data_IF_952811263389
#
_entry.id   IF_952811263389
#
_cell.length_a   1.000
_cell.length_b   1.000
_cell.length_c   1.000
_cell.angle_alpha   90.00
_cell.angle_beta   90.00
_cell.angle_gamma   90.00
#
_symmetry.space_group_name_H-M   'P 1'
#
loop_
_entity.id
_entity.type
_entity.pdbx_description
1 polymer ?
#
# COMPACT_ATOMS: atom_id res chain seq x y z
N UNK A 1 -9.92 -0.54 -18.95
CA UNK A 1 -9.46 0.33 -18.53
C UNK A 1 -7.82 0.82 -18.34
N UNK A 2 -7.63 1.63 -18.69
CA UNK A 2 -5.55 1.59 -18.78
C UNK A 2 -5.37 2.33 -17.70
N UNK A 3 -4.87 1.93 -16.35
CA UNK A 3 -3.73 2.90 -15.88
C UNK A 3 -3.00 4.31 -16.13
N UNK A 4 -2.40 4.56 -15.46
CA UNK A 4 -1.44 6.06 -15.76
C UNK A 4 -0.14 4.79 -16.21
N UNK A 5 0.24 3.99 -15.39
CA UNK A 5 1.50 2.84 -15.42
C UNK A 5 1.28 1.79 -16.31
N UNK A 6 -0.22 1.57 -16.93
CA UNK A 6 -0.55 0.24 -18.09
C UNK A 6 -0.94 1.14 -19.59
N UNK A 7 0.36 1.74 -20.16
CA UNK A 7 0.11 2.52 -21.32
C UNK A 7 -0.24 1.92 -22.32
N UNK A 8 0.58 0.36 -22.34
CA UNK A 8 0.04 -0.41 -23.42
C UNK A 8 -1.07 -1.46 -23.43
N UNK A 9 -1.55 -1.03 -22.29
CA UNK A 9 -3.25 -1.47 -22.33
C UNK A 9 -3.11 -3.20 -21.72
N UNK A 10 -1.80 -4.02 -21.36
CA UNK A 10 -1.47 -5.03 -21.12
C UNK A 10 -1.79 -6.08 -19.55
N UNK A 11 -1.99 -4.61 -19.21
CA UNK A 11 -3.23 -4.95 -17.66
C UNK A 11 -1.65 -5.37 -16.79
N UNK A 12 -2.17 -5.45 -15.48
CA UNK A 12 -0.61 -6.24 -14.81
C UNK A 12 -1.43 -7.16 -13.38
N UNK A 13 -1.11 -8.05 -13.30
CA UNK A 13 -1.80 -8.96 -12.01
C UNK A 13 -1.13 -8.78 -10.80
N UNK A 14 -1.93 -9.06 -10.63
CA UNK A 14 -0.87 -8.66 -8.62
C UNK A 14 -1.92 -10.10 -7.95
N UNK A 15 -0.71 -10.72 -7.03
CA UNK A 15 -1.65 -11.45 -5.87
C UNK A 15 -1.62 -11.13 -4.58
N UNK A 16 -2.66 -11.04 -3.71
CA UNK A 16 -2.65 -10.50 -2.81
C UNK A 16 -2.82 -11.92 -1.84
N UNK A 17 -1.74 -12.49 -0.55
CA UNK A 17 -2.12 -13.72 -0.04
C UNK A 17 -3.24 -13.36 1.28
N UNK A 18 -3.39 -14.51 1.55
CA UNK A 18 -3.98 -14.74 3.33
C UNK A 18 -3.43 -14.26 4.15
N UNK A 19 -3.49 -13.30 5.20
CA UNK A 19 -2.64 -13.05 6.46
C UNK A 19 -2.92 -14.16 7.01
N UNK A 20 -2.17 -14.26 8.51
CA UNK A 20 -2.34 -15.19 9.61
C UNK A 20 -3.43 -14.47 10.44
N UNK A 21 -3.36 -13.37 10.92
CA UNK A 21 -4.43 -12.45 11.28
C UNK A 21 -5.73 -11.95 10.90
N UNK A 22 -6.40 -12.66 10.78
CA UNK A 22 -7.60 -12.48 9.96
C UNK A 22 -8.25 -11.47 10.25
N UNK A 23 -8.25 -10.56 11.08
CA UNK A 23 -8.74 -9.04 11.40
C UNK A 23 -7.91 -8.15 10.70
N UNK A 24 -6.87 -8.70 9.97
CA UNK A 24 -6.38 -7.67 8.92
C UNK A 24 -5.66 -8.12 7.39
N UNK A 25 -6.94 -9.32 7.46
CA UNK A 25 -6.61 -9.90 5.93
C UNK A 25 -7.38 -9.37 5.13
N UNK A 26 -6.76 -8.62 4.37
CA UNK A 26 -7.45 -7.94 2.70
C UNK A 26 -8.13 -8.74 2.01
N UNK A 27 -7.94 -9.98 1.80
CA UNK A 27 -8.77 -11.25 1.20
C UNK A 27 -9.69 -11.80 1.88
N UNK A 28 -10.34 -11.26 3.23
CA UNK A 28 -11.47 -12.07 3.56
C UNK A 28 -12.33 -10.48 3.91
N UNK A 29 -11.05 -9.31 3.99
CA UNK A 29 -12.48 -7.94 3.72
C UNK A 29 -13.10 -7.74 2.88
N UNK A 30 -12.25 -8.33 1.55
CA UNK A 30 -13.19 -8.35 0.05
C UNK A 30 -14.16 -9.11 0.30
N UNK A 31 -13.99 -10.40 0.97
CA UNK A 31 -15.35 -11.21 0.60
C UNK A 31 -16.10 -10.91 1.48
N UNK A 32 -15.88 -10.64 2.65
CA UNK A 32 -16.74 -9.75 3.03
C UNK A 32 -17.49 -9.05 2.67
N UNK A 33 -16.82 -7.67 2.13
CA UNK A 33 -17.62 -6.75 1.14
C UNK A 33 -18.36 -7.12 0.09
N UNK A 34 -17.81 -8.17 -0.34
CA UNK A 34 -18.63 -8.85 -1.42
C UNK A 34 -20.28 -9.37 -1.18
N UNK A 35 -20.01 -10.33 -0.12
CA UNK A 35 -20.99 -10.57 0.15
C UNK A 35 -22.50 -9.72 0.90
N UNK A 36 -21.75 -8.95 1.79
CA UNK A 36 -22.24 -8.23 2.17
C UNK A 36 -23.08 -7.00 1.37
N UNK A 37 -22.56 -6.13 0.30
CA UNK A 37 -23.24 -5.61 -0.85
C UNK A 37 -23.46 -6.20 -1.87
N UNK A 38 -23.96 -7.44 -1.76
CA UNK A 38 -24.46 -8.58 -2.79
C UNK A 38 -23.69 -7.67 -4.22
N UNK A 39 -22.79 -7.53 -4.97
CA UNK A 39 -22.14 -7.12 -5.33
C UNK A 39 -21.91 -8.31 -6.76
N UNK A 40 -22.64 -8.51 -7.66
CA UNK A 40 -22.46 -9.17 -8.71
C UNK A 40 -21.74 -9.07 -9.95
N UNK A 41 -21.73 -7.95 -10.32
CA UNK A 41 -20.92 -7.57 -11.72
C UNK A 41 -20.77 -5.84 -11.54
N UNK A 42 -19.84 -5.47 -12.49
CA UNK A 42 -19.40 -4.26 -12.85
C UNK A 42 -18.26 -3.18 -11.28
N UNK A 43 -18.04 -2.13 -11.47
CA UNK A 43 -17.15 -1.84 -10.02
C UNK A 43 -17.92 -2.67 -8.68
N UNK A 44 -16.67 -2.84 -7.76
CA UNK A 44 -16.71 -3.79 -6.97
C UNK A 44 -16.88 -2.80 -5.51
N UNK A 45 -16.02 -1.21 -5.80
CA UNK A 45 -16.20 -0.47 -5.09
C UNK A 45 -16.91 0.72 -5.70
N UNK A 46 -17.69 1.27 -5.67
CA UNK A 46 -18.57 2.37 -6.40
C UNK A 46 -18.24 3.50 -5.63
N UNK A 47 -17.33 4.19 -5.26
CA UNK A 47 -16.43 5.43 -4.95
C UNK A 47 -15.12 6.20 -5.84
N UNK A 48 -15.35 7.54 -5.85
CA UNK A 48 -14.56 8.51 -6.35
C UNK A 48 -13.20 8.42 -5.84
N UNK A 49 -12.41 8.90 -6.54
CA UNK A 49 -10.78 9.10 -6.30
C UNK A 49 -10.62 9.79 -4.75
N UNK A 50 -12.03 11.02 -4.87
CA UNK A 50 -11.91 11.92 -3.67
C UNK A 50 -12.48 11.15 -2.61
N UNK A 51 -13.34 10.01 -2.94
CA UNK A 51 -14.37 9.67 -1.94
C UNK A 51 -13.11 8.76 -1.41
N UNK A 52 -12.08 8.00 -1.16
CA UNK A 52 -11.05 7.01 -1.22
C UNK A 52 -10.37 7.94 -0.13
N UNK A 53 -10.01 9.33 -0.85
CA UNK A 53 -9.56 10.26 0.14
C UNK A 53 -9.84 10.92 1.62
N UNK A 54 -11.31 10.95 1.15
CA UNK A 54 -12.57 10.88 2.75
C UNK A 54 -12.13 10.05 3.54
N UNK A 55 -12.41 8.77 2.92
CA UNK A 55 -12.48 7.88 3.88
C UNK A 55 -11.08 7.37 4.35
N UNK A 56 -9.84 7.62 3.76
CA UNK A 56 -8.64 7.68 4.66
C UNK A 56 -8.20 8.44 5.97
N UNK A 57 -8.79 9.97 5.49
CA UNK A 57 -8.57 10.92 6.55
C UNK A 57 -10.14 10.84 7.00
N UNK A 58 -11.11 10.12 6.94
CA UNK A 58 -11.36 9.74 8.35
C UNK A 58 -10.83 8.61 9.33
N UNK A 59 -10.41 7.83 8.93
CA UNK A 59 -9.61 6.88 10.10
C UNK A 59 -8.47 7.43 10.65
N UNK A 60 -7.49 8.34 9.19
CA UNK A 60 -6.29 9.25 10.02
C UNK A 60 -6.96 9.69 11.36
N UNK A 61 -7.83 10.77 10.84
CA UNK A 61 -8.79 11.21 12.24
C UNK A 61 -9.10 10.63 13.26
N UNK A 62 -9.30 9.36 13.07
CA UNK A 62 -9.88 8.56 14.67
C UNK A 62 -8.72 7.77 14.85
N UNK A 63 -7.68 7.52 14.37
CA UNK A 63 -6.36 6.79 14.71
C UNK A 63 -5.64 8.26 15.68
N UNK A 64 -6.24 9.31 15.39
CA UNK A 64 -5.59 10.50 16.36
C UNK A 64 -4.19 11.11 15.40
N UNK A 65 -4.23 11.14 14.06
CA UNK A 65 -3.24 11.41 13.01
C UNK A 65 -3.71 13.00 12.28
N UNK A 66 -2.91 13.31 12.08
CA UNK A 66 -3.42 14.31 11.48
C UNK A 66 -4.27 14.36 9.66
N UNK A 67 -5.22 14.27 9.83
CA UNK A 67 -5.98 13.85 8.83
C UNK A 67 -5.30 14.69 7.19
N UNK A 68 -5.49 16.13 7.31
CA UNK A 68 -4.83 17.21 6.22
C UNK A 68 -3.35 16.22 5.60
N UNK A 69 -2.82 15.27 6.41
CA UNK A 69 -1.45 14.87 5.67
C UNK A 69 -1.70 13.51 5.32
N UNK A 70 -2.80 13.10 4.68
CA UNK A 70 -3.19 11.62 4.57
C UNK A 70 -4.01 11.67 3.32
N UNK A 71 -3.78 10.76 2.41
CA UNK A 71 -4.81 11.02 1.18
C UNK A 71 -4.37 9.32 0.23
N UNK A 72 -5.02 9.16 -0.80
CA UNK A 72 -4.78 7.64 -1.40
C UNK A 72 -3.49 7.43 -1.50
N UNK A 73 -2.12 8.32 -1.66
CA UNK A 73 -0.90 8.12 -2.01
C UNK A 73 -0.25 7.97 -0.62
N UNK A 74 -1.01 8.25 0.28
CA UNK A 74 -0.54 8.09 1.49
C UNK A 74 -0.14 6.25 1.99
N UNK A 75 -1.56 5.62 1.02
CA UNK A 75 -1.31 4.34 1.86
C UNK A 75 -0.13 3.43 0.68
N UNK A 76 0.19 3.92 0.02
CA UNK A 76 0.99 3.35 -1.28
C UNK A 76 2.39 3.82 -0.82
N UNK A 77 2.37 5.06 -0.63
CA UNK A 77 3.67 5.48 0.45
C UNK A 77 4.31 4.71 1.54
N UNK A 78 3.23 4.56 2.34
CA UNK A 78 3.13 3.69 3.86
C UNK A 78 3.25 2.21 3.56
N UNK A 79 2.91 1.49 2.63
CA UNK A 79 3.34 0.18 2.10
C UNK A 79 4.65 -0.10 1.56
N UNK A 80 5.01 0.52 0.61
CA UNK A 80 6.70 0.64 0.34
C UNK A 80 7.47 0.53 1.96
N UNK A 81 7.24 2.08 2.76
CA UNK A 81 7.92 2.11 3.63
C UNK A 81 8.35 0.85 4.56
N UNK A 82 6.66 0.55 4.83
CA UNK A 82 6.31 -0.61 5.96
C UNK A 82 7.07 -2.27 5.44
N UNK A 83 7.40 -2.28 4.23
CA UNK A 83 7.66 -3.30 3.57
C UNK A 83 9.25 -3.12 2.98
N UNK A 84 9.57 -2.05 2.80
CA UNK A 84 11.23 -2.34 3.14
C UNK A 84 11.74 -2.23 4.48
N UNK A 85 11.04 -1.77 5.57
CA UNK A 85 11.41 -1.54 6.90
C UNK A 85 11.63 -3.15 7.47
N UNK A 86 10.96 -3.81 7.10
CA UNK A 86 10.44 -5.67 6.67
C UNK A 86 11.63 -6.31 6.36
N UNK A 87 12.11 -5.68 5.35
CA UNK A 87 13.69 -6.22 4.90
C UNK A 87 12.95 -6.90 3.04
N UNK A 88 11.89 -6.21 2.36
CA UNK A 88 11.33 -7.06 1.43
C UNK A 88 12.40 -6.09 0.26
N UNK A 89 12.35 -7.03 -0.53
CA UNK A 89 13.07 -6.86 -1.89
C UNK A 89 12.82 -5.56 -2.40
N UNK A 90 13.12 -4.73 -3.40
CA UNK A 90 13.08 -3.79 -4.24
C UNK A 90 12.42 -4.34 -5.58
N UNK A 91 12.66 -5.30 -6.21
CA UNK A 91 11.78 -6.07 -7.20
C UNK A 91 10.60 -6.58 -6.27
N UNK A 92 10.27 -7.12 -5.72
CA UNK A 92 9.14 -6.93 -4.44
C UNK A 92 8.05 -6.24 -4.49
N UNK A 93 8.36 -5.24 -4.13
CA UNK A 93 7.96 -3.79 -3.74
C UNK A 93 7.35 -3.29 -5.00
N UNK A 94 8.10 -3.12 -5.91
CA UNK A 94 7.63 -2.85 -7.13
C UNK A 94 6.62 -3.52 -7.98
N UNK A 95 6.70 -4.77 -7.56
CA UNK A 95 5.79 -5.67 -8.02
C UNK A 95 4.60 -5.35 -7.62
N UNK A 96 4.06 -5.17 -6.55
CA UNK A 96 3.05 -4.86 -5.38
C UNK A 96 2.41 -3.34 -5.73
N UNK A 97 3.34 -2.23 -5.85
CA UNK A 97 3.19 -0.80 -6.01
C UNK A 97 2.52 -0.61 -7.48
N UNK A 98 3.67 -1.30 -8.29
CA UNK A 98 3.48 -1.06 -10.12
C UNK A 98 4.50 0.16 -10.37
N UNK A 99 5.52 0.48 -9.40
CA UNK A 99 6.30 1.43 -9.92
C UNK A 99 7.53 0.58 -10.66
N UNK A 100 7.32 1.53 -11.95
CA UNK A 100 8.22 0.84 -13.56
C UNK A 100 9.62 1.91 -13.04
N UNK A 101 9.95 2.78 -12.48
CA UNK A 101 11.10 3.65 -11.83
C UNK A 101 11.69 2.83 -10.51
N UNK A 102 13.07 2.67 -10.37
CA UNK A 102 13.21 1.84 -8.89
C UNK A 102 13.96 3.17 -7.99
N UNK A 103 13.80 4.35 -8.61
CA UNK A 103 14.03 5.73 -8.11
C UNK A 103 13.38 5.43 -6.52
N UNK A 104 12.40 5.76 -6.87
CA UNK A 104 11.23 6.03 -5.61
C UNK A 104 11.48 4.77 -5.01
N UNK A 105 11.35 3.76 -5.10
CA UNK A 105 11.12 2.33 -4.51
C UNK A 105 12.39 2.27 -3.79
N UNK A 106 13.77 2.71 -3.91
CA UNK A 106 15.29 3.01 -3.72
C UNK A 106 15.07 4.08 -2.54
N UNK A 107 14.37 4.89 -2.72
CA UNK A 107 14.48 5.96 -1.64
C UNK A 107 13.79 5.49 -0.50
N UNK A 108 12.39 5.03 -0.43
CA UNK A 108 11.95 4.04 0.35
C UNK A 108 12.82 3.09 1.53
N UNK A 109 13.82 2.25 0.38
CA UNK A 109 14.55 1.72 1.30
C UNK A 109 15.61 1.94 2.13
N UNK A 110 16.22 2.85 1.41
CA UNK A 110 17.28 4.04 1.84
C UNK A 110 16.87 4.66 2.96
N UNK A 111 15.52 5.10 3.30
CA UNK A 111 14.87 5.61 4.33
C UNK A 111 14.70 4.55 5.73
N UNK A 112 14.34 3.80 5.22
CA UNK A 112 14.02 2.38 6.16
C UNK A 112 15.17 2.28 6.84
N UNK A 113 16.18 2.26 6.51
CA UNK A 113 17.84 1.69 6.77
C UNK A 113 18.72 2.66 7.10
N UNK A 114 17.83 3.41 7.37
CA UNK A 114 19.12 4.72 7.87
C UNK A 114 19.73 4.57 9.55
N UNK A 115 18.45 3.85 10.13
CA UNK A 115 18.67 3.61 11.72
C UNK A 115 19.02 1.95 11.43
N UNK A 116 18.50 1.05 10.40
CA UNK A 116 18.63 -0.30 11.03
C UNK A 116 19.57 -0.81 10.64
N UNK A 117 20.95 -0.03 9.77
CA UNK A 117 22.12 -0.48 8.84
C UNK A 117 23.16 0.75 9.30
N UNK A 118 22.29 1.34 10.95
CA UNK A 118 23.82 2.36 10.36
C UNK A 118 24.84 2.14 11.31
N UNK A 119 26.27 2.13 10.88
CA UNK A 119 27.73 2.09 11.38
C UNK A 119 27.45 2.21 13.11
N UNK A 120 26.87 2.95 13.69
CA UNK A 120 26.76 4.29 14.68
C UNK A 120 26.03 2.34 15.75
N UNK A 121 25.23 1.37 15.58
CA UNK A 121 24.79 0.65 15.70
C UNK A 121 25.99 -0.73 16.22
N UNK A 122 26.57 -0.79 15.82
CA UNK A 122 28.07 -1.71 16.20
C UNK A 122 29.08 -1.06 17.19
N UNK A 123 28.69 0.48 17.81
CA UNK A 123 29.04 0.77 18.74
C UNK A 123 28.54 0.59 20.25
N UNK A 124 29.31 0.20 20.96
CA UNK A 124 28.88 -0.69 22.03
C UNK A 124 29.18 0.49 23.03
N UNK A 125 28.46 1.48 24.00
CA UNK A 125 29.29 2.41 25.14
C UNK A 125 28.01 2.16 26.55
#
# INVERSE_FOLDING_TARGET
KRSKTDQSGEGMTKAIPYFENMDFCPVIALKNWIEISKIKKNKIFKISDKGVALIIKKYANLAGLDAQRYAGHSLRSGFATSTAESGAEERNIMAMTGHKSTEMVRRYIKEANLFKNNALNKIKI
#
